data_IF_220816309363
#
_entry.id   IF_220816309363
#
_cell.length_a   1.000
_cell.length_b   1.000
_cell.length_c   1.000
_cell.angle_alpha   90.00
_cell.angle_beta   90.00
_cell.angle_gamma   90.00
#
_symmetry.space_group_name_H-M   'P 1'
#
loop_
_entity.id
_entity.type
_entity.pdbx_description
1 polymer ?
#
# COMPACT_ATOMS: atom_id res chain seq x y z
N UNK A 1 -7.38 11.45 -2.78
CA UNK A 1 -7.43 11.84 -1.28
C UNK A 1 -6.58 10.06 -0.32
N UNK A 2 -7.43 9.15 -0.73
CA UNK A 2 -7.17 7.74 -0.12
C UNK A 2 -5.35 7.55 0.30
N UNK A 3 -5.20 7.92 -1.12
CA UNK A 3 -3.39 7.59 -1.02
C UNK A 3 -2.84 8.57 -0.41
N UNK A 4 -3.22 9.88 -0.39
CA UNK A 4 -2.66 10.84 0.35
C UNK A 4 -2.71 10.59 2.37
N UNK A 5 -3.68 9.90 2.79
CA UNK A 5 -4.44 9.72 3.86
C UNK A 5 -3.37 8.62 4.63
N UNK A 6 -3.61 7.51 3.61
CA UNK A 6 -2.42 6.50 4.19
C UNK A 6 -0.88 6.79 3.46
N UNK A 7 -0.33 8.31 3.16
CA UNK A 7 0.85 8.27 3.12
C UNK A 7 0.99 8.41 4.11
N UNK A 8 -0.37 9.96 4.94
CA UNK A 8 0.29 10.45 6.34
C UNK A 8 0.79 9.32 7.21
N UNK A 9 -0.31 8.02 7.48
CA UNK A 9 -0.56 7.57 8.53
C UNK A 9 0.58 6.63 8.39
N UNK A 10 1.24 5.88 7.26
CA UNK A 10 2.31 5.54 7.31
C UNK A 10 4.11 6.26 7.90
N UNK A 11 3.86 8.01 7.38
CA UNK A 11 4.56 8.53 8.05
C UNK A 11 4.87 8.39 9.55
N UNK A 12 3.09 8.69 10.44
CA UNK A 12 3.25 8.69 11.28
C UNK A 12 3.39 7.24 12.01
N UNK A 13 3.21 6.51 11.50
CA UNK A 13 3.32 4.62 11.76
C UNK A 13 4.77 4.54 12.03
N UNK A 14 5.81 4.50 11.40
CA UNK A 14 6.76 4.66 11.30
C UNK A 14 7.55 5.58 12.26
N UNK A 15 7.29 6.81 12.58
CA UNK A 15 7.88 7.60 13.52
C UNK A 15 7.53 6.98 14.84
N UNK A 16 6.39 6.49 15.33
CA UNK A 16 6.19 5.56 16.76
C UNK A 16 6.91 4.58 16.62
N UNK A 17 7.18 4.40 15.74
CA UNK A 17 8.35 2.75 15.60
C UNK A 17 9.83 3.00 15.85
N UNK A 18 9.97 3.72 15.17
CA UNK A 18 11.17 4.09 14.79
C UNK A 18 11.91 5.29 16.01
N UNK A 19 11.39 5.79 16.20
CA UNK A 19 12.32 7.19 16.48
C UNK A 19 12.73 7.00 18.86
N UNK A 20 11.47 6.28 18.86
CA UNK A 20 11.17 6.25 20.02
C UNK A 20 11.14 4.47 21.00
N UNK A 21 12.60 4.27 21.97
CA UNK A 21 12.47 3.40 22.59
C UNK A 21 11.50 3.14 23.58
N UNK A 22 10.41 1.88 23.16
CA UNK A 22 9.20 1.49 23.96
C UNK A 22 9.48 0.78 25.20
N UNK A 23 8.78 0.99 26.58
CA UNK A 23 9.67 -0.01 27.52
C UNK A 23 8.56 -1.39 27.07
N UNK A 24 8.81 -2.28 27.64
CA UNK A 24 8.06 -3.42 27.65
C UNK A 24 6.44 -3.51 27.88
N UNK A 25 6.03 -2.80 29.04
CA UNK A 25 4.60 -2.16 29.30
C UNK A 25 4.33 -1.76 28.03
N UNK A 26 4.45 -1.07 27.19
CA UNK A 26 4.14 -0.30 26.16
C UNK A 26 4.45 -1.54 24.95
N UNK A 27 4.31 -2.61 24.97
CA UNK A 27 4.77 -3.16 23.51
C UNK A 27 3.69 -3.27 22.63
N UNK A 28 2.30 -3.06 23.21
CA UNK A 28 1.53 -2.81 21.95
C UNK A 28 0.71 -1.60 21.38
N UNK A 29 1.96 -1.11 21.46
CA UNK A 29 2.00 0.76 21.16
C UNK A 29 2.70 0.34 20.27
N UNK A 30 4.02 -0.22 20.27
CA UNK A 30 5.13 -0.17 19.13
C UNK A 30 4.27 -1.48 18.34
N UNK A 31 3.39 -2.55 18.46
CA UNK A 31 2.61 -3.18 17.63
C UNK A 31 1.49 -2.60 16.51
N UNK A 32 1.12 -2.07 17.42
CA UNK A 32 0.00 -0.88 16.96
C UNK A 32 0.31 0.10 15.34
N UNK A 33 1.96 0.60 16.03
CA UNK A 33 2.46 1.78 15.10
C UNK A 33 3.19 1.20 13.76
N UNK A 34 3.60 -0.04 14.00
CA UNK A 34 4.09 -0.95 12.89
C UNK A 34 3.11 -1.87 11.91
N UNK A 35 1.54 -1.94 12.66
CA UNK A 35 0.60 -2.78 12.07
C UNK A 35 0.09 -1.18 10.99
N UNK A 36 -0.25 0.06 11.90
CA UNK A 36 -0.28 0.54 11.58
C UNK A 36 0.04 1.42 10.02
N UNK A 37 1.45 1.75 10.22
CA UNK A 37 2.07 1.68 8.86
C UNK A 37 2.34 0.91 7.93
N UNK A 38 2.40 -0.27 8.31
CA UNK A 38 2.12 -1.84 7.59
C UNK A 38 0.84 -1.47 6.43
N UNK A 39 0.26 -1.59 7.09
CA UNK A 39 -1.30 -1.57 6.52
C UNK A 39 -1.54 -0.22 5.48
N UNK A 40 -1.23 1.00 6.12
CA UNK A 40 -0.91 2.29 5.52
C UNK A 40 -0.27 2.42 4.41
N UNK A 41 0.77 1.36 4.48
CA UNK A 41 2.03 1.62 3.21
C UNK A 41 1.65 0.44 1.92
N UNK A 42 0.57 -0.48 2.57
CA UNK A 42 0.06 -1.25 1.55
C UNK A 42 -1.73 -1.40 0.86
N UNK A 43 -1.93 -0.29 2.45
CA UNK A 43 -3.05 0.43 1.31
C UNK A 43 -2.52 1.45 0.23
N UNK A 44 -1.87 2.45 0.41
CA UNK A 44 -1.61 3.39 -0.23
C UNK A 44 -0.67 2.86 -1.81
N UNK A 45 -0.27 2.07 -1.82
CA UNK A 45 0.57 1.04 -3.09
C UNK A 45 -0.78 0.48 -3.68
N UNK A 46 -1.70 0.14 -2.80
CA UNK A 46 -2.51 -0.53 -3.99
C UNK A 46 -3.59 0.45 -4.57
N UNK A 47 -3.44 1.26 -3.48
CA UNK A 47 -4.68 2.60 -4.28
C UNK A 47 -4.05 3.05 -5.60
N UNK A 48 -2.82 3.12 -5.52
CA UNK A 48 -2.22 3.75 -6.80
C UNK A 48 -2.16 2.56 -7.83
N UNK A 49 -1.89 1.74 -7.56
CA UNK A 49 -1.91 0.28 -8.87
C UNK A 49 -3.37 0.51 -9.11
N UNK A 50 -4.75 1.27 -8.56
CA UNK A 50 -5.90 1.14 -8.73
C UNK A 50 -6.25 2.18 -9.62
N UNK A 51 -5.59 3.42 -9.24
CA UNK A 51 -5.83 4.70 -9.84
C UNK A 51 -5.18 4.48 -11.62
N UNK A 52 -3.83 3.92 -11.83
CA UNK A 52 -3.22 3.72 -12.90
C UNK A 52 -4.36 2.61 -13.66
N UNK A 53 -4.46 1.64 -13.40
CA UNK A 53 -5.57 0.69 -14.30
C UNK A 53 -6.91 1.11 -14.15
N UNK A 54 -7.41 2.28 -13.64
CA UNK A 54 -8.99 2.92 -13.80
C UNK A 54 -8.18 3.47 -15.10
N UNK A 55 -7.18 4.37 -14.89
CA UNK A 55 -6.93 5.32 -16.00
C UNK A 55 -6.78 4.70 -17.63
N UNK A 56 -6.06 3.51 -17.47
CA UNK A 56 -6.03 3.07 -18.60
C UNK A 56 -7.20 1.92 -18.93
N UNK A 57 -8.23 1.74 -18.19
CA UNK A 57 -9.28 1.00 -18.86
C UNK A 57 -10.50 2.20 -19.32
N UNK A 58 -10.57 3.26 -18.79
CA UNK A 58 -11.35 4.65 -19.26
C UNK A 58 -10.73 5.13 -20.22
N UNK A 59 -9.44 5.22 -20.75
CA UNK A 59 -8.94 5.41 -22.13
C UNK A 59 -9.49 4.29 -23.29
N UNK A 60 -9.05 2.91 -22.40
CA UNK A 60 -9.28 1.93 -24.05
C UNK A 60 -11.30 1.81 -24.05
N UNK A 61 -11.70 2.36 -23.40
CA UNK A 61 -13.04 1.82 -23.33
C UNK A 61 -13.36 3.50 -23.35
N UNK A 62 -13.46 4.29 -24.62
CA UNK A 62 -13.92 5.37 -24.82
C UNK A 62 -15.53 5.55 -24.96
N UNK A 63 -16.28 4.42 -24.44
CA UNK A 63 -17.92 4.40 -24.21
C UNK A 63 -17.73 3.70 -23.07
N UNK A 64 -16.99 3.43 -21.88
CA UNK A 64 -17.38 3.13 -20.45
C UNK A 64 -17.15 4.44 -19.69
N UNK A 65 -18.53 5.16 -20.10
CA UNK A 65 -19.06 5.81 -19.46
C UNK A 65 -19.07 6.41 -18.02
N UNK A 66 -18.82 7.38 -17.28
CA UNK A 66 -18.76 7.39 -16.11
C UNK A 66 -19.92 6.76 -15.12
N UNK A 67 -20.75 6.81 -15.29
CA UNK A 67 -21.91 6.17 -15.44
C UNK A 67 -22.25 4.61 -14.51
N UNK A 68 -21.40 3.93 -14.95
CA UNK A 68 -21.27 2.41 -14.92
C UNK A 68 -20.19 1.65 -14.32
N UNK A 69 -18.89 2.53 -14.00
CA UNK A 69 -18.22 2.02 -13.48
C UNK A 69 -18.00 2.89 -11.62
N UNK A 70 -18.68 3.81 -11.76
CA UNK A 70 -18.28 5.03 -10.77
C UNK A 70 -18.67 4.20 -9.52
N UNK A 71 -19.47 4.06 -8.78
CA UNK A 71 -19.74 3.43 -7.64
C UNK A 71 -19.38 1.48 -7.20
N UNK A 72 -19.81 0.93 -7.69
CA UNK A 72 -20.26 -0.74 -7.70
C UNK A 72 -18.78 -0.98 -7.49
N UNK A 73 -17.90 -1.00 -8.65
CA UNK A 73 -16.47 -1.10 -8.81
C UNK A 73 -15.54 -0.58 -8.16
N UNK A 74 -15.94 0.57 -7.41
CA UNK A 74 -14.82 1.96 -6.73
C UNK A 74 -15.08 0.79 -5.39
N UNK A 75 -16.35 0.37 -5.19
CA UNK A 75 -16.52 -0.42 -3.89
C UNK A 75 -15.86 -2.15 -3.44
N UNK A 76 -15.86 -2.50 -4.75
CA UNK A 76 -15.88 -3.74 -4.33
C UNK A 76 -14.09 -3.15 -4.81
N UNK A 77 -13.62 -2.73 -5.14
CA UNK A 77 -11.92 -2.40 -5.16
C UNK A 77 -11.62 -1.98 -3.80
N UNK A 78 -12.01 -1.16 -3.30
CA UNK A 78 -11.93 -0.63 -1.57
C UNK A 78 -12.06 -2.06 -0.80
N UNK A 79 -13.03 -2.39 -0.88
CA UNK A 79 -13.08 -3.63 0.02
C UNK A 79 -11.85 -4.64 -0.23
N UNK A 80 -11.49 -5.10 -1.50
CA UNK A 80 -10.17 -5.79 -1.92
C UNK A 80 -9.06 -5.46 -1.41
N UNK A 81 -8.88 -3.74 -1.37
CA UNK A 81 -7.96 -2.97 -0.94
C UNK A 81 -7.37 -3.55 0.58
N UNK A 82 -8.72 -2.96 1.28
CA UNK A 82 -8.48 -3.18 2.54
C UNK A 82 -8.93 -4.83 3.15
N UNK A 83 -9.07 -5.98 2.37
CA UNK A 83 -8.82 -7.13 2.88
C UNK A 83 -7.68 -7.61 2.55
N UNK A 84 -6.95 -6.80 1.39
CA UNK A 84 -5.30 -7.90 1.46
C UNK A 84 -4.76 -7.04 2.14
N UNK A 85 -4.77 -5.63 2.43
CA UNK A 85 -3.56 -4.38 3.46
C UNK A 85 -4.08 -5.36 5.15
N UNK A 86 -5.29 -5.49 5.66
CA UNK A 86 -5.45 -6.16 6.56
C UNK A 86 -4.94 -7.70 6.69
N UNK A 87 -5.09 -8.76 5.49
CA UNK A 87 -4.14 -9.83 5.36
C UNK A 87 -2.58 -10.10 5.58
N UNK A 88 -2.13 -8.95 5.14
CA UNK A 88 -0.75 -8.56 4.99
C UNK A 88 0.19 -8.11 6.66
N UNK A 89 -1.33 -7.41 7.39
CA UNK A 89 -0.69 -7.06 8.67
C UNK A 89 -1.30 -8.80 9.96
N UNK A 90 -1.97 -9.35 9.00
CA UNK A 90 -2.02 -10.46 10.29
C UNK A 90 -0.93 -11.34 10.95
N UNK A 91 -0.04 -11.59 10.11
CA UNK A 91 1.32 -12.03 10.45
C UNK A 91 2.09 -11.41 11.31
N UNK A 92 1.88 -10.08 10.97
CA UNK A 92 2.40 -8.92 12.51
C UNK A 92 1.65 -9.01 13.56
N UNK A 93 0.64 -9.43 14.11
CA UNK A 93 -0.18 -9.52 15.34
C UNK A 93 0.92 -10.59 16.29
N UNK A 94 1.54 -11.74 15.13
CA UNK A 94 2.21 -12.96 15.88
C UNK A 94 3.50 -13.19 16.03
N UNK A 95 4.28 -11.84 15.38
CA UNK A 95 5.42 -11.70 15.86
C UNK A 95 6.52 -11.04 17.37
N UNK A 96 7.00 -11.93 18.18
CA UNK A 96 7.92 -11.70 18.77
C UNK A 96 8.96 -10.84 18.76
N UNK A 97 9.25 -9.87 19.89
CA UNK A 97 9.96 -9.17 19.86
C UNK A 97 11.35 -9.54 20.44
N UNK A 98 12.69 -8.50 20.03
CA UNK A 98 13.61 -8.29 20.30
C UNK A 98 13.47 -7.46 21.88
N UNK A 99 14.68 -7.67 22.70
CA UNK A 99 14.53 -7.10 23.99
C UNK A 99 15.97 -7.05 24.15
N UNK A 100 16.63 -5.22 24.74
CA UNK A 100 17.52 -4.92 24.56
C UNK A 100 17.44 -4.43 26.57
N UNK A 101 18.44 -4.76 27.42
CA UNK A 101 17.90 -4.31 28.92
C UNK A 101 19.51 -3.28 28.61
N UNK A 102 18.46 -1.87 29.41
CA UNK A 102 19.50 -0.86 29.44
C UNK A 102 19.22 -0.63 30.85
N UNK A 103 20.18 -0.51 31.44
CA UNK A 103 19.86 0.49 32.92
C UNK A 103 19.02 -0.42 33.89
N UNK A 104 19.22 -2.24 33.63
CA UNK A 104 17.42 -2.62 34.54
C UNK A 104 16.33 -2.02 33.88
N UNK A 105 15.89 -1.65 32.66
CA UNK A 105 15.10 -1.58 32.18
C UNK A 105 14.85 -1.92 30.88
N UNK A 106 13.79 -2.90 30.30
CA UNK A 106 13.77 -3.76 29.35
C UNK A 106 12.85 -3.00 28.28
N UNK A 107 13.75 -2.82 27.47
CA UNK A 107 13.63 -1.95 25.74
C UNK A 107 13.20 -2.81 24.96
N UNK A 108 12.31 -2.68 24.22
CA UNK A 108 12.05 -2.85 22.60
C UNK A 108 12.40 -2.00 21.21
N UNK A 109 13.27 -3.30 20.91
CA UNK A 109 13.85 -2.35 19.94
C UNK A 109 12.87 -2.57 18.43
N UNK A 110 13.18 -4.17 17.90
CA UNK A 110 12.56 -4.00 16.79
C UNK A 110 11.60 -5.93 17.18
N UNK A 111 11.11 -5.93 15.87
CA UNK A 111 10.51 -7.46 15.95
C UNK A 111 11.57 -8.72 15.98
N UNK A 112 11.06 -9.63 16.14
CA UNK A 112 12.24 -10.56 15.52
C UNK A 112 12.89 -10.73 14.16
N UNK A 113 13.84 -11.08 14.04
CA UNK A 113 14.96 -11.15 12.82
C UNK A 113 13.49 -12.10 11.38
N UNK A 114 13.34 -12.70 11.85
CA UNK A 114 12.91 -13.89 11.21
C UNK A 114 11.30 -13.44 10.56
N UNK A 115 10.69 -12.44 11.51
CA UNK A 115 9.35 -11.78 10.92
C UNK A 115 9.76 -10.41 10.64
N UNK A 116 10.96 -9.69 10.98
CA UNK A 116 11.46 -8.27 9.71
C UNK A 116 11.99 -9.23 8.79
N UNK A 117 12.57 -10.44 8.66
CA UNK A 117 12.95 -10.49 7.24
C UNK A 117 11.82 -11.33 6.17
N UNK A 118 11.02 -11.71 7.10
CA UNK A 118 9.48 -12.42 6.32
C UNK A 118 9.01 -11.36 5.58
N UNK A 119 8.35 -9.84 6.52
CA UNK A 119 7.81 -9.15 5.67
C UNK A 119 8.52 -7.66 5.41
N UNK A 120 10.14 -8.04 4.90
CA UNK A 120 10.61 -7.84 4.23
C UNK A 120 10.63 -7.92 2.68
N UNK A 121 10.80 -9.29 3.04
CA UNK A 121 10.63 -10.13 1.57
C UNK A 121 9.09 -9.90 1.18
N UNK A 122 7.94 -10.10 1.69
CA UNK A 122 6.65 -9.75 1.11
C UNK A 122 6.45 -8.46 0.37
N UNK A 123 6.96 -7.64 1.49
CA UNK A 123 6.57 -5.81 1.37
C UNK A 123 7.28 -5.69 -0.02
N UNK A 124 9.09 -6.28 -0.23
CA UNK A 124 9.47 -5.97 -1.51
C UNK A 124 8.80 -7.00 -2.91
N UNK A 125 8.66 -7.93 -2.59
CA UNK A 125 7.86 -8.76 -3.74
C UNK A 125 6.68 -8.12 -4.47
N UNK A 126 5.76 -7.38 -3.17
CA UNK A 126 4.80 -6.44 -3.80
C UNK A 126 5.40 -5.49 -4.59
N UNK A 127 6.37 -4.68 -4.05
CA UNK A 127 6.33 -3.45 -4.84
C UNK A 127 6.90 -3.75 -5.98
N UNK A 128 8.10 -4.72 -5.98
CA UNK A 128 8.22 -4.94 -7.29
C UNK A 128 7.73 -5.15 -8.28
N UNK A 129 6.45 -6.63 -8.51
CA UNK A 129 4.94 -6.87 -8.82
C UNK A 129 4.61 -5.68 -9.46
N UNK A 130 4.16 -4.61 -8.65
CA UNK A 130 3.71 -3.13 -8.36
C UNK A 130 3.96 -2.41 -10.02
N UNK A 131 5.37 -2.31 -9.15
CA UNK A 131 6.65 -1.06 -10.37
C UNK A 131 6.20 -2.38 -11.75
N UNK A 132 6.69 -3.14 -12.01
CA UNK A 132 6.73 -4.24 -13.46
C UNK A 132 5.03 -3.64 -14.12
N UNK A 133 3.84 -3.41 -13.23
CA UNK A 133 2.63 -3.80 -13.20
C UNK A 133 2.33 -2.28 -13.90
N UNK A 134 2.61 -1.36 -13.46
CA UNK A 134 2.55 0.30 -13.27
C UNK A 134 3.19 0.29 -14.47
N UNK A 135 4.46 -0.29 -15.13
CA UNK A 135 4.76 0.27 -16.18
C UNK A 135 4.51 0.09 -17.28
N UNK A 136 3.91 -1.45 -17.44
CA UNK A 136 3.07 -2.10 -18.53
C UNK A 136 1.89 -1.34 -18.44
N UNK A 137 1.13 -0.87 -18.04
CA UNK A 137 -0.52 -0.49 -17.48
C UNK A 137 -0.24 1.11 -18.68
N UNK A 138 1.20 2.34 -18.08
CA UNK A 138 1.56 3.38 -18.42
C UNK A 138 1.89 2.99 -20.31
N UNK A 139 2.61 1.62 -20.35
CA UNK A 139 2.66 2.03 -21.66
C UNK A 139 1.93 1.37 -22.81
N UNK A 140 0.96 0.50 -22.26
CA UNK A 140 -0.68 0.10 -22.84
C UNK A 140 -1.21 1.85 -22.38
N UNK A 141 -1.32 2.27 -21.78
CA UNK A 141 -2.03 3.72 -21.78
C UNK A 141 -1.81 4.94 -22.83
N UNK A 142 -0.38 5.32 -22.70
CA UNK A 142 0.04 5.69 -23.71
C UNK A 142 -0.09 5.19 -25.37
N UNK A 143 -0.20 4.17 -25.10
CA UNK A 143 -0.12 3.95 -26.82
C UNK A 143 -2.21 3.98 -27.25
N UNK A 144 -3.35 3.55 -26.36
CA UNK A 144 -4.18 4.09 -26.94
C UNK A 144 -4.53 5.48 -26.80
N UNK A 145 -3.19 6.06 -25.74
CA UNK A 145 -3.95 8.03 -25.92
C UNK A 145 -3.68 8.38 -27.47
N UNK A 146 -2.33 7.95 -28.02
CA UNK A 146 -2.09 8.47 -29.27
C UNK A 146 -2.88 8.14 -29.97
N UNK A 147 -3.25 6.76 -30.09
CA UNK A 147 -4.78 6.18 -30.82
C UNK A 147 -5.91 7.62 -31.06
N UNK A 148 -6.47 7.85 -29.45
CA UNK A 148 -7.36 9.11 -29.14
C UNK A 148 -6.92 10.09 -29.76
N UNK A 149 -5.87 10.56 -29.88
CA UNK A 149 -4.95 12.06 -30.37
C UNK A 149 -5.04 12.19 -31.81
N UNK A 150 -4.92 10.68 -32.76
CA UNK A 150 -4.69 10.74 -34.14
C UNK A 150 -6.49 10.64 -34.56
N UNK A 151 -7.09 9.93 -34.16
CA UNK A 151 -8.52 9.73 -34.36
C UNK A 151 -9.36 11.16 -34.04
N UNK A 152 -8.77 11.94 -32.97
CA UNK A 152 -9.02 13.36 -33.24
C UNK A 152 -9.20 14.19 -34.21
N UNK A 153 -7.50 14.34 -34.29
CA UNK A 153 -7.13 15.42 -35.22
C UNK A 153 -7.79 14.49 -36.95
N UNK A 154 -8.25 13.71 -37.64
CA UNK A 154 -8.63 13.07 -38.46
C UNK A 154 -9.95 13.42 -38.88
N UNK A 155 -10.95 13.84 -37.67
CA UNK A 155 -12.06 13.90 -37.61
C UNK A 155 -12.53 15.18 -37.65
N UNK A 156 -11.42 16.42 -37.54
CA UNK A 156 -12.27 17.87 -37.48
C UNK A 156 -11.35 18.20 -39.02
#
# INVERSE_FOLDING_TARGET
>A
IESGVCGILSVIGYVMCMRYPIREEFSWIFRAGYVCNAFSVTAATIAKFYMVLHRFVVMRSGTAVEEVWSTRMSLLLIAILLILSIAKCVPLLFCSYNRVTVNQVVLITYFDNACVSMDKNITSAMYFTYSIATIVLTVLTSRELYKLSRNAEVGT
#
